data_IF_725245574991
#
_entry.id   IF_725245574991
#
_cell.length_a   1.000
_cell.length_b   1.000
_cell.length_c   1.000
_cell.angle_alpha   90.00
_cell.angle_beta   90.00
_cell.angle_gamma   90.00
#
_symmetry.space_group_name_H-M   'P 1'
#
loop_
_entity.id
_entity.type
_entity.pdbx_description
1 polymer ?
#
# COMPACT_ATOMS: atom_id res chain seq x y z
N UNK A 1 11.41 -43.14 -32.75
CA UNK A 1 11.05 -42.03 -31.99
C UNK A 1 11.66 -42.20 -30.26
N UNK A 2 12.63 -43.08 -30.10
CA UNK A 2 13.45 -43.25 -28.80
C UNK A 2 14.51 -42.91 -27.98
N UNK A 3 15.46 -42.26 -29.06
CA UNK A 3 16.91 -41.83 -28.70
C UNK A 3 17.09 -40.36 -28.07
N UNK A 4 15.81 -39.77 -28.09
CA UNK A 4 16.01 -38.43 -27.52
C UNK A 4 16.19 -38.33 -25.99
N UNK A 5 15.59 -39.45 -25.58
CA UNK A 5 15.98 -39.98 -24.06
C UNK A 5 16.55 -40.11 -23.01
N UNK A 6 17.17 -40.86 -23.95
CA UNK A 6 19.00 -41.23 -23.20
C UNK A 6 19.55 -40.27 -22.91
N UNK A 7 19.76 -38.97 -23.93
CA UNK A 7 20.85 -37.91 -23.72
C UNK A 7 20.81 -36.95 -22.41
N UNK A 8 19.20 -36.83 -22.50
CA UNK A 8 18.73 -35.54 -21.04
C UNK A 8 18.60 -36.63 -19.91
N UNK A 9 18.73 -37.58 -19.65
CA UNK A 9 19.19 -38.53 -18.54
C UNK A 9 20.78 -38.30 -18.40
N UNK A 10 21.52 -38.61 -18.54
CA UNK A 10 22.86 -38.70 -19.04
C UNK A 10 23.22 -37.26 -17.61
N UNK A 11 22.65 -35.81 -18.60
CA UNK A 11 22.85 -34.54 -17.67
C UNK A 11 22.77 -34.64 -16.59
N UNK A 12 21.58 -34.90 -16.02
CA UNK A 12 20.59 -34.81 -14.54
C UNK A 12 21.52 -35.67 -14.02
N UNK A 13 21.89 -36.64 -14.21
CA UNK A 13 22.77 -37.65 -13.51
C UNK A 13 24.04 -37.09 -12.63
N UNK A 14 24.61 -36.48 -13.63
CA UNK A 14 25.79 -35.63 -13.34
C UNK A 14 25.94 -33.67 -12.44
N UNK A 15 24.65 -33.74 -12.60
CA UNK A 15 24.39 -32.55 -11.57
C UNK A 15 23.96 -32.82 -10.33
N UNK A 16 24.82 -31.91 -8.90
CA UNK A 16 24.53 -32.19 -7.88
C UNK A 16 23.33 -31.15 -8.14
N UNK A 17 22.33 -31.69 -7.46
CA UNK A 17 21.22 -30.85 -6.79
C UNK A 17 21.04 -29.69 -5.86
N UNK A 18 21.80 -29.82 -4.65
CA UNK A 18 22.54 -29.12 -4.02
C UNK A 18 23.16 -27.38 -4.73
N UNK A 19 24.42 -27.93 -5.76
CA UNK A 19 24.94 -26.92 -6.07
C UNK A 19 23.83 -26.04 -6.92
N UNK A 20 23.69 -26.68 -7.82
CA UNK A 20 22.21 -26.13 -8.17
C UNK A 20 21.47 -24.92 -7.52
N UNK A 21 20.62 -25.45 -6.36
CA UNK A 21 20.20 -24.76 -5.46
C UNK A 21 20.69 -23.53 -4.69
N UNK A 22 22.23 -23.49 -4.61
CA UNK A 22 22.91 -22.31 -4.57
C UNK A 22 23.19 -21.35 -5.42
N UNK A 23 23.58 -21.66 -6.86
CA UNK A 23 23.49 -21.20 -7.59
C UNK A 23 22.25 -20.35 -8.39
N UNK A 24 21.05 -21.13 -7.90
CA UNK A 24 20.13 -20.29 -8.05
C UNK A 24 19.64 -19.28 -6.67
N UNK A 25 20.06 -19.70 -5.50
CA UNK A 25 19.96 -18.83 -4.57
C UNK A 25 20.87 -17.23 -4.57
N UNK A 26 22.09 -17.73 -5.38
CA UNK A 26 23.22 -16.56 -5.74
C UNK A 26 22.58 -15.62 -6.65
N UNK A 27 21.98 -16.53 -7.81
CA UNK A 27 21.56 -15.73 -9.12
C UNK A 27 20.43 -14.50 -9.08
N UNK A 28 19.56 -15.39 -7.93
CA UNK A 28 18.21 -14.62 -7.57
C UNK A 28 17.73 -14.04 -6.49
N UNK A 29 19.28 -13.99 -5.83
CA UNK A 29 19.37 -12.29 -4.82
C UNK A 29 18.73 -13.08 -3.54
N UNK A 30 18.77 -14.80 -3.12
CA UNK A 30 18.08 -14.59 -1.65
C UNK A 30 19.37 -14.60 -0.87
N UNK A 31 19.39 -13.85 0.75
CA UNK A 31 20.06 -13.79 1.48
C UNK A 31 19.22 -14.03 3.03
N UNK A 32 19.40 -15.11 3.37
CA UNK A 32 18.30 -15.68 4.43
C UNK A 32 19.72 -15.81 6.03
N UNK A 33 19.53 -14.54 6.61
CA UNK A 33 20.45 -14.01 7.67
C UNK A 33 19.65 -13.21 8.49
N UNK A 34 19.49 -11.92 7.62
CA UNK A 34 19.41 -10.51 8.52
C UNK A 34 18.26 -10.01 9.05
N UNK A 35 17.16 -10.65 8.96
CA UNK A 35 15.57 -10.45 9.27
C UNK A 35 15.46 -11.15 10.65
N UNK A 36 16.06 -11.77 11.49
CA UNK A 36 15.80 -12.27 12.63
C UNK A 36 16.53 -11.54 13.96
N UNK A 37 16.46 -10.36 13.89
CA UNK A 37 16.95 -9.97 15.43
C UNK A 37 15.76 -9.06 15.50
N UNK A 38 14.56 -9.17 16.22
CA UNK A 38 13.67 -8.06 16.95
C UNK A 38 14.42 -6.67 17.68
N UNK A 39 13.92 -5.92 16.98
CA UNK A 39 14.05 -4.56 17.72
C UNK A 39 14.67 -4.03 18.97
N UNK A 40 15.54 -4.68 19.64
CA UNK A 40 15.88 -4.17 21.44
C UNK A 40 15.54 -2.42 20.95
N UNK A 41 14.75 -1.93 21.78
CA UNK A 41 15.03 -0.31 22.11
C UNK A 41 16.36 0.14 22.48
N UNK A 42 17.03 0.84 21.65
CA UNK A 42 18.04 2.09 22.18
C UNK A 42 17.58 3.70 22.78
N UNK A 43 17.18 3.32 23.66
CA UNK A 43 16.47 4.97 24.29
C UNK A 43 18.01 5.47 23.94
N UNK A 44 18.64 6.72 23.19
CA UNK A 44 19.24 7.85 22.67
C UNK A 44 19.03 8.53 23.94
N UNK A 45 20.08 8.73 24.65
CA UNK A 45 20.02 10.08 25.47
C UNK A 45 20.71 11.02 24.72
N UNK A 46 20.14 12.01 24.89
CA UNK A 46 20.51 13.37 24.41
C UNK A 46 22.01 14.02 25.27
N UNK A 47 22.73 14.36 24.50
CA UNK A 47 23.81 14.89 25.20
C UNK A 47 24.71 15.88 23.74
N UNK A 48 23.74 17.13 23.79
CA UNK A 48 24.40 17.91 22.84
C UNK A 48 25.71 18.59 23.70
N UNK A 49 26.47 19.24 22.97
CA UNK A 49 27.71 19.96 23.26
C UNK A 49 28.81 19.96 22.20
N UNK A 50 28.19 21.35 22.16
CA UNK A 50 29.02 21.94 20.92
C UNK A 50 30.08 22.64 20.09
N UNK A 51 29.74 21.88 19.04
CA UNK A 51 31.48 22.07 18.09
C UNK A 51 31.43 23.54 17.34
N UNK A 52 32.23 24.20 18.58
CA UNK A 52 31.72 25.64 17.42
C UNK A 52 32.56 25.07 15.86
N UNK A 53 32.09 26.16 15.05
CA UNK A 53 32.68 25.80 13.48
C UNK A 53 33.33 26.97 13.38
N UNK A 54 34.82 27.52 13.75
CA UNK A 54 35.11 28.28 13.62
C UNK A 54 36.50 29.08 11.93
N UNK A 55 35.80 29.35 11.29
CA UNK A 55 36.37 29.76 9.77
C UNK A 55 38.11 29.86 10.23
N UNK A 56 38.40 28.84 9.02
CA UNK A 56 39.75 28.83 8.77
C UNK A 56 40.22 28.88 7.37
N UNK A 57 40.13 29.70 6.58
CA UNK A 57 41.02 29.99 5.36
C UNK A 57 41.84 28.95 4.43
N UNK A 58 41.86 28.90 3.17
CA UNK A 58 42.89 27.68 2.75
C UNK A 58 43.94 27.77 2.87
N UNK A 59 44.32 26.46 2.36
CA UNK A 59 45.63 26.01 2.39
C UNK A 59 45.62 25.24 1.33
N UNK A 60 46.09 25.66 0.22
CA UNK A 60 46.45 25.06 -1.13
C UNK A 60 47.04 23.87 -0.84
N UNK A 61 46.53 22.60 -0.82
CA UNK A 61 47.67 21.63 -0.46
C UNK A 61 46.75 20.99 -1.77
N UNK A 62 48.01 21.01 -2.86
CA UNK A 62 47.68 20.14 -4.01
C UNK A 62 48.32 18.61 -3.88
N UNK A 63 47.21 18.12 -3.42
CA UNK A 63 47.32 16.35 -2.99
C UNK A 63 46.84 15.91 -4.52
N UNK A 64 48.63 15.05 -4.97
CA UNK A 64 48.44 14.48 -6.23
C UNK A 64 46.62 13.53 -6.49
N UNK A 65 45.99 13.57 -6.96
CA UNK A 65 45.30 12.23 -7.33
C UNK A 65 45.94 11.07 -7.97
N UNK A 66 46.01 10.77 -6.65
CA UNK A 66 46.37 8.78 -7.28
C UNK A 66 45.88 8.43 -8.46
N UNK A 67 46.29 8.10 -9.76
CA UNK A 67 45.77 8.11 -10.66
C UNK A 67 45.48 6.73 -10.29
N UNK A 68 43.69 7.11 -10.83
CA UNK A 68 42.79 5.87 -11.17
C UNK A 68 42.97 4.62 -12.12
N UNK A 69 43.26 3.41 -11.86
CA UNK A 69 43.87 3.21 -13.05
C UNK A 69 42.45 2.54 -14.06
N UNK A 70 43.04 3.08 -15.05
CA UNK A 70 42.14 3.13 -16.62
C UNK A 70 41.50 1.74 -16.93
N UNK A 71 39.97 1.15 -16.60
CA UNK A 71 39.24 0.36 -16.57
C UNK A 71 39.78 -0.24 -17.76
N UNK A 72 39.93 -1.51 -18.04
CA UNK A 72 40.00 -2.48 -18.90
C UNK A 72 38.48 -3.06 -19.69
N UNK A 73 38.59 -3.13 -20.78
CA UNK A 73 36.89 -3.72 -20.84
C UNK A 73 37.08 -5.08 -20.18
N UNK A 74 35.38 -5.10 -19.99
CA UNK A 74 35.01 -6.31 -19.62
C UNK A 74 35.03 -7.48 -20.43
N UNK A 75 34.39 -7.09 -22.01
CA UNK A 75 34.72 -7.53 -23.38
C UNK A 75 35.25 -7.72 -24.51
N UNK A 76 35.61 -8.59 -25.13
CA UNK A 76 36.47 -7.72 -26.36
C UNK A 76 35.81 -8.64 -27.48
N UNK A 77 35.37 -8.34 -28.49
CA UNK A 77 34.54 -9.03 -29.73
C UNK A 77 35.89 -9.16 -30.72
N UNK A 78 35.84 -10.66 -31.10
CA UNK A 78 36.69 -11.24 -32.18
C UNK A 78 36.52 -10.71 -33.61
N UNK A 79 35.41 -10.25 -33.69
CA UNK A 79 34.80 -10.03 -35.31
C UNK A 79 35.31 -8.41 -35.70
N UNK A 80 35.35 -7.50 -34.34
CA UNK A 80 36.17 -6.12 -34.71
C UNK A 80 37.25 -6.35 -35.01
N UNK A 81 38.39 -7.30 -35.25
CA UNK A 81 39.12 -7.25 -35.81
C UNK A 81 39.57 -7.57 -36.69
N UNK A 82 38.38 -8.34 -37.64
CA UNK A 82 38.75 -8.69 -39.14
C UNK A 82 37.35 -8.08 -39.84
N UNK A 83 36.61 -6.81 -39.17
CA UNK A 83 36.07 -6.29 -39.56
C UNK A 83 36.78 -5.07 -40.52
N UNK A 84 36.31 -4.79 -41.87
CA UNK A 84 37.13 -3.69 -42.54
C UNK A 84 35.53 -3.15 -43.43
N UNK A 85 35.40 -1.49 -43.03
CA UNK A 85 34.54 -0.81 -43.48
C UNK A 85 35.41 0.57 -44.44
N UNK A 86 34.51 0.62 -45.44
CA UNK A 86 35.02 1.61 -46.40
C UNK A 86 34.11 2.97 -46.25
N UNK A 87 34.79 3.60 -45.42
CA UNK A 87 34.29 5.07 -45.31
C UNK A 87 33.72 6.77 -46.30
N UNK A 88 34.64 6.24 -47.56
CA UNK A 88 34.25 6.86 -48.52
C UNK A 88 32.83 6.62 -49.56
N UNK A 89 32.91 5.63 -49.22
CA UNK A 89 31.10 5.50 -49.89
C UNK A 89 29.58 5.73 -49.16
N UNK A 90 29.59 6.60 -47.88
CA UNK A 90 28.56 6.49 -47.72
C UNK A 90 28.84 8.42 -46.81
N UNK A 91 28.28 9.45 -47.55
CA UNK A 91 28.73 11.08 -47.08
C UNK A 91 28.43 11.04 -45.39
N UNK A 92 27.84 10.31 -44.71
CA UNK A 92 28.00 9.90 -42.93
C UNK A 92 29.03 9.31 -42.31
N UNK A 93 29.55 8.56 -43.29
CA UNK A 93 31.42 8.18 -42.87
C UNK A 93 31.87 8.91 -42.96
N UNK A 94 31.94 9.77 -44.65
CA UNK A 94 33.10 10.68 -44.91
C UNK A 94 33.47 12.00 -43.76
N UNK A 95 32.62 11.97 -42.72
CA UNK A 95 32.71 12.66 -41.40
C UNK A 95 33.84 12.12 -39.97
N UNK A 96 34.16 10.79 -40.41
CA UNK A 96 34.65 10.32 -39.52
C UNK A 96 36.39 9.75 -40.36
N UNK A 97 36.33 10.47 -41.23
CA UNK A 97 37.86 10.72 -42.23
C UNK A 97 38.87 11.84 -40.99
N UNK A 98 40.24 11.30 -41.03
CA UNK A 98 41.32 12.46 -40.69
C UNK A 98 41.35 12.76 -41.72
N UNK A 99 42.21 12.22 -42.57
CA UNK A 99 42.97 12.92 -44.01
C UNK A 99 41.82 12.01 -45.15
N UNK A 100 42.30 12.73 -46.31
CA UNK A 100 41.71 12.65 -47.71
C UNK A 100 41.57 11.58 -48.01
N UNK A 101 42.56 10.56 -48.25
CA UNK A 101 43.24 9.36 -48.50
C UNK A 101 42.85 7.80 -48.06
N UNK A 102 42.30 8.19 -46.81
CA UNK A 102 41.31 7.46 -46.08
C UNK A 102 40.61 6.97 -46.44
N UNK A 103 40.38 5.66 -47.11
CA UNK A 103 39.40 5.04 -47.83
C UNK A 103 38.63 4.05 -46.96
N UNK A 104 39.53 3.03 -46.62
CA UNK A 104 39.16 1.63 -45.53
C UNK A 104 39.59 2.16 -44.04
N UNK A 105 39.06 1.20 -43.30
CA UNK A 105 39.31 1.15 -41.96
C UNK A 105 39.28 0.23 -40.92
N UNK A 106 40.03 -0.58 -40.16
CA UNK A 106 40.36 -1.62 -39.44
C UNK A 106 38.94 -1.51 -38.36
N UNK A 107 38.03 -2.31 -38.19
CA UNK A 107 37.52 -2.24 -37.28
C UNK A 107 37.58 -1.35 -35.90
N UNK A 108 38.03 -2.14 -35.38
CA UNK A 108 38.60 -1.04 -33.95
C UNK A 108 38.90 0.64 -34.02
N UNK A 109 39.21 1.04 -35.03
CA UNK A 109 39.77 2.18 -35.36
C UNK A 109 38.70 3.17 -35.62
N UNK A 110 37.34 2.52 -36.55
CA UNK A 110 36.26 2.71 -36.77
C UNK A 110 35.14 3.18 -35.86
N UNK A 111 35.40 2.17 -34.34
CA UNK A 111 34.30 2.27 -33.47
C UNK A 111 35.07 3.54 -32.86
N UNK A 112 36.28 3.75 -32.57
CA UNK A 112 37.22 4.77 -32.05
C UNK A 112 36.81 6.30 -32.44
N UNK A 113 36.31 6.34 -33.97
CA UNK A 113 36.38 7.56 -34.53
C UNK A 113 34.83 8.13 -34.64
N UNK A 114 33.98 6.87 -34.12
CA UNK A 114 32.71 6.85 -34.09
C UNK A 114 32.48 7.15 -32.73
N UNK A 115 33.24 6.78 -31.87
CA UNK A 115 33.06 7.24 -30.51
C UNK A 115 33.38 8.73 -29.93
N UNK A 116 34.62 9.10 -30.43
CA UNK A 116 34.94 10.22 -30.77
C UNK A 116 33.89 11.55 -31.26
N UNK A 117 33.10 11.28 -32.66
CA UNK A 117 31.89 11.82 -33.41
C UNK A 117 31.16 11.52 -32.28
N UNK A 118 30.71 10.86 -31.38
CA UNK A 118 29.43 10.67 -30.83
C UNK A 118 29.77 11.53 -29.39
N UNK A 119 30.80 11.38 -28.29
CA UNK A 119 31.22 12.59 -27.58
C UNK A 119 31.30 14.05 -28.06
N UNK A 120 31.80 14.13 -29.30
CA UNK A 120 31.49 15.68 -30.02
C UNK A 120 30.34 16.19 -30.15
N UNK A 121 29.25 15.18 -30.43
CA UNK A 121 27.95 15.56 -30.60
C UNK A 121 27.08 15.68 -29.46
N UNK A 122 27.38 14.87 -28.76
CA UNK A 122 26.53 14.54 -27.59
C UNK A 122 27.67 14.16 -26.46
N UNK A 123 27.94 15.58 -26.02
CA UNK A 123 29.06 15.86 -24.48
C UNK A 123 28.69 15.40 -23.44
N UNK A 124 29.39 14.18 -22.59
CA UNK A 124 29.39 13.60 -21.27
C UNK A 124 28.43 14.20 -20.25
N UNK A 125 27.49 13.71 -19.77
CA UNK A 125 26.94 14.27 -18.77
C UNK A 125 27.56 13.88 -17.33
N UNK A 126 27.28 14.83 -16.73
CA UNK A 126 27.69 14.52 -15.07
C UNK A 126 27.12 13.51 -14.25
N UNK A 127 26.02 13.17 -14.84
CA UNK A 127 25.28 11.58 -14.29
C UNK A 127 25.83 10.45 -15.01
N UNK A 128 26.63 10.75 -15.68
CA UNK A 128 27.49 9.36 -16.00
C UNK A 128 28.91 9.72 -16.27
N UNK A 129 29.21 10.77 -15.44
CA UNK A 129 30.52 10.93 -14.81
C UNK A 129 30.49 9.84 -13.44
N UNK A 130 31.44 9.40 -13.04
CA UNK A 130 31.23 9.05 -11.30
C UNK A 130 31.84 10.10 -10.45
N UNK A 131 31.14 10.88 -10.07
CA UNK A 131 31.30 11.58 -8.75
C UNK A 131 31.04 10.50 -7.37
N UNK A 132 32.09 10.13 -7.22
CA UNK A 132 31.88 8.57 -5.70
C UNK A 132 31.14 9.39 -4.59
N UNK A 133 30.85 10.61 -4.66
CA UNK A 133 30.48 11.10 -2.97
C UNK A 133 29.28 11.38 -3.14
N UNK A 134 28.50 11.27 -3.80
CA UNK A 134 26.98 11.49 -3.93
C UNK A 134 26.38 10.17 -3.25
N UNK A 135 25.96 10.25 -1.70
CA UNK A 135 25.32 9.53 -1.66
C UNK A 135 23.94 10.51 -1.19
N UNK A 136 22.87 9.56 -2.12
CA UNK A 136 21.58 10.17 -2.43
C UNK A 136 20.86 9.82 -1.64
N UNK A 137 19.74 10.35 -0.43
CA UNK A 137 19.21 9.84 0.36
C UNK A 137 18.40 8.13 -0.07
N UNK A 138 18.45 7.43 0.16
CA UNK A 138 18.38 6.08 -0.47
C UNK A 138 16.93 6.00 -0.67
N UNK A 139 15.81 6.59 0.08
CA UNK A 139 14.57 6.47 0.51
C UNK A 139 13.71 7.87 -0.89
N UNK A 140 14.75 8.31 -1.74
CA UNK A 140 14.09 9.19 -2.82
C UNK A 140 14.45 8.15 -3.91
N UNK A 141 15.45 7.44 -3.68
CA UNK A 141 15.58 6.57 -5.05
C UNK A 141 14.47 5.63 -5.46
N UNK A 142 13.76 5.05 -4.53
CA UNK A 142 12.91 3.72 -4.32
C UNK A 142 11.59 4.93 -5.22
N UNK A 143 10.95 3.82 -5.79
CA UNK A 143 9.74 4.27 -6.32
C UNK A 143 8.59 4.46 -5.46
N UNK A 144 9.14 3.70 -4.32
CA UNK A 144 7.61 3.51 -3.05
C UNK A 144 6.96 4.89 -2.70
N UNK A 145 5.66 4.73 -1.81
CA UNK A 145 5.03 5.77 -1.89
C UNK A 145 5.43 6.51 -0.64
N UNK A 146 5.22 7.68 -0.38
CA UNK A 146 6.53 7.80 0.93
C UNK A 146 5.51 8.09 2.29
N UNK A 147 4.09 7.96 1.70
CA UNK A 147 3.03 7.90 2.95
C UNK A 147 2.54 6.62 3.64
N UNK A 148 2.46 5.49 4.22
CA UNK A 148 2.16 4.49 4.62
C UNK A 148 0.27 4.62 4.50
N UNK A 149 -0.40 4.00 4.60
CA UNK A 149 -1.73 3.55 4.93
C UNK A 149 -1.55 3.56 6.80
N UNK A 150 -2.52 4.66 7.11
CA UNK A 150 -2.46 3.90 8.65
C UNK A 150 -3.68 3.52 9.26
N UNK A 151 -3.96 2.34 10.20
CA UNK A 151 -5.46 2.31 10.69
C UNK A 151 -5.76 3.21 11.38
N UNK A 152 -4.94 3.86 12.19
CA UNK A 152 -5.65 5.05 12.68
C UNK A 152 -5.63 6.44 11.99
N UNK A 153 -7.19 7.02 12.15
CA UNK A 153 -7.99 7.97 11.56
C UNK A 153 -6.58 9.26 11.35
N UNK A 154 -6.88 9.94 10.55
CA UNK A 154 -5.96 11.43 10.55
C UNK A 154 -6.68 12.44 11.46
N UNK A 155 -6.31 13.22 12.24
CA UNK A 155 -6.51 14.32 12.95
C UNK A 155 -6.68 15.18 11.43
N UNK A 156 -8.33 15.63 11.64
CA UNK A 156 -8.14 17.44 11.21
C UNK A 156 -8.54 16.92 9.72
N UNK A 157 -8.97 15.97 9.10
CA UNK A 157 -9.23 15.35 7.74
C UNK A 157 -10.10 13.97 7.83
N UNK A 158 -11.34 14.23 7.44
CA UNK A 158 -12.11 13.27 7.86
C UNK A 158 -12.58 12.99 5.88
N UNK A 159 -12.12 11.54 5.96
CA UNK A 159 -12.82 11.41 4.30
C UNK A 159 -14.34 10.28 4.17
N UNK A 160 -14.88 11.47 4.13
CA UNK A 160 -16.57 10.63 4.01
C UNK A 160 -16.30 11.16 2.09
N UNK A 161 -17.49 9.74 1.79
CA UNK A 161 -18.42 9.86 0.98
C UNK A 161 -19.46 9.59 1.44
N UNK A 162 -20.67 10.17 0.51
CA UNK A 162 -22.26 10.35 0.42
C UNK A 162 -21.88 8.90 0.17
N UNK A 163 -23.03 8.14 0.63
CA UNK A 163 -24.22 6.76 0.20
C UNK A 163 -24.83 7.40 -0.31
N UNK A 164 -25.95 6.22 -0.92
CA UNK A 164 -27.48 6.56 -1.13
C UNK A 164 -27.92 6.30 0.30
N UNK A 165 -29.42 7.43 0.64
CA UNK A 165 -30.10 7.38 1.57
C UNK A 165 -30.93 5.82 2.05
N UNK A 166 -30.37 5.10 3.49
CA UNK A 166 -30.73 4.14 3.79
C UNK A 166 -32.37 4.35 3.62
N UNK A 167 -33.33 5.17 4.20
CA UNK A 167 -34.98 5.47 4.26
C UNK A 167 -35.42 5.36 3.09
N UNK A 168 -34.75 5.23 1.93
CA UNK A 168 -35.29 5.36 0.51
C UNK A 168 -36.44 4.22 0.15
N UNK A 169 -36.62 3.26 0.83
CA UNK A 169 -37.67 2.62 -0.25
C UNK A 169 -38.88 2.82 0.89
N UNK A 170 -39.21 3.45 2.53
CA UNK A 170 -39.62 3.53 2.94
C UNK A 170 -39.52 4.80 3.85
N UNK A 171 -40.08 5.95 3.45
CA UNK A 171 -39.64 7.37 4.38
C UNK A 171 -40.22 7.25 5.56
N UNK A 172 -39.59 7.92 6.67
CA UNK A 172 -40.12 7.84 8.13
C UNK A 172 -41.42 9.26 7.81
N UNK A 173 -42.46 8.53 8.19
CA UNK A 173 -43.61 9.78 8.59
C UNK A 173 -43.76 10.80 9.66
N UNK A 174 -42.75 10.32 10.39
CA UNK A 174 -42.56 11.82 11.24
C UNK A 174 -40.75 11.49 11.90
N UNK A 175 -40.52 12.29 13.02
CA UNK A 175 -39.16 12.89 13.44
C UNK A 175 -38.72 11.21 13.89
N UNK A 176 -37.35 10.57 13.44
CA UNK A 176 -36.70 9.75 13.31
C UNK A 176 -35.68 10.00 14.70
N UNK A 177 -36.20 9.11 15.57
CA UNK A 177 -35.73 9.41 17.15
C UNK A 177 -34.50 8.23 17.73
N UNK A 178 -34.61 7.72 16.90
CA UNK A 178 -33.40 6.34 17.03
C UNK A 178 -32.93 5.45 16.11
N UNK A 179 -31.83 5.47 16.10
CA UNK A 179 -31.24 4.95 14.74
C UNK A 179 -30.49 3.83 15.49
N UNK A 180 -29.96 2.70 15.02
CA UNK A 180 -29.14 2.00 15.53
C UNK A 180 -28.36 0.44 14.80
N UNK A 181 -27.07 0.27 14.41
CA UNK A 181 -26.62 -0.73 13.55
C UNK A 181 -26.65 -1.80 14.58
N UNK A 182 -27.39 -3.07 13.64
CA UNK A 182 -26.66 -4.53 14.22
C UNK A 182 -26.00 -4.67 14.44
N UNK A 183 -25.10 -5.33 15.91
CA UNK A 183 -24.02 -5.43 16.29
C UNK A 183 -23.03 -6.44 15.07
N UNK A 184 -23.53 -7.38 14.41
CA UNK A 184 -23.44 -8.69 13.58
C UNK A 184 -23.63 -8.42 12.21
N UNK A 185 -24.62 -7.59 11.78
CA UNK A 185 -25.26 -7.46 10.25
C UNK A 185 -25.87 -6.72 9.81
N UNK A 186 -25.53 -6.44 8.49
CA UNK A 186 -25.63 -5.41 7.75
C UNK A 186 -27.31 -4.76 7.97
N UNK A 187 -28.02 -4.58 9.47
CA UNK A 187 -28.95 -4.17 9.83
C UNK A 187 -29.13 -2.84 10.49
N UNK A 188 -30.30 -1.89 9.89
CA UNK A 188 -30.11 -0.42 10.23
C UNK A 188 -31.21 -0.55 11.23
N UNK A 189 -31.60 -0.27 12.16
CA UNK A 189 -32.81 0.59 13.01
C UNK A 189 -33.50 1.33 12.55
N UNK A 190 -34.57 1.55 12.30
CA UNK A 190 -34.95 3.22 12.49
C UNK A 190 -36.29 3.04 13.26
N UNK A 191 -36.62 4.27 14.30
CA UNK A 191 -37.43 3.97 15.24
C UNK A 191 -37.58 5.73 15.16
N UNK A 192 -39.20 5.92 15.19
CA UNK A 192 -39.97 7.09 15.15
C UNK A 192 -41.03 7.60 15.89
N UNK A 193 -41.28 8.77 16.25
CA UNK A 193 -42.87 9.54 17.19
C UNK A 193 -44.12 8.90 16.03
N UNK A 194 -44.00 7.93 14.73
CA UNK A 194 -44.83 7.62 13.64
C UNK A 194 -45.37 6.32 14.43
N UNK A 195 -44.86 5.87 15.73
CA UNK A 195 -45.30 4.60 16.41
C UNK A 195 -44.31 2.87 15.53
N UNK A 196 -43.65 3.38 14.82
CA UNK A 196 -43.44 2.59 13.63
C UNK A 196 -41.58 2.38 13.86
N UNK A 197 -41.38 1.30 13.54
CA UNK A 197 -39.99 0.63 13.87
C UNK A 197 -39.85 0.03 12.58
N UNK A 198 -38.72 0.43 11.59
CA UNK A 198 -38.81 -0.31 10.61
C UNK A 198 -37.26 -0.34 10.28
N UNK A 199 -37.00 -2.00 10.00
CA UNK A 199 -35.52 -2.65 9.43
C UNK A 199 -35.33 -2.45 8.70
N UNK A 200 -34.15 -1.91 7.84
CA UNK A 200 -33.36 -2.06 6.48
C UNK A 200 -32.12 -2.62 6.64
N UNK A 201 -31.85 -3.31 5.46
CA UNK A 201 -30.29 -3.66 5.28
C UNK A 201 -29.33 -2.77 4.11
N UNK A 202 -28.60 -2.87 4.98
CA UNK A 202 -27.79 -1.14 4.59
C UNK A 202 -26.67 -1.96 3.92
N UNK A 203 -26.41 -1.93 2.43
CA UNK A 203 -25.37 -2.51 1.70
C UNK A 203 -25.21 -1.42 1.04
N UNK A 204 -25.08 -0.17 1.09
CA UNK A 204 -24.94 1.24 0.28
C UNK A 204 -25.53 1.71 -0.94
N UNK A 205 -25.84 0.62 -1.58
CA UNK A 205 -26.63 0.92 -3.30
C UNK A 205 -28.13 0.30 -3.33
N UNK A 206 -28.43 -0.42 -2.18
CA UNK A 206 -29.58 -0.77 -2.45
C UNK A 206 -29.96 -0.97 -0.82
N UNK A 207 -30.41 -0.23 -0.48
CA UNK A 207 -31.19 -0.18 1.53
C UNK A 207 -32.35 -0.81 1.06
N UNK A 208 -32.77 -2.25 1.03
CA UNK A 208 -34.21 -2.31 1.03
C UNK A 208 -34.76 -2.35 2.45
N UNK A 209 -36.22 -2.52 2.61
CA UNK A 209 -36.78 -2.43 3.65
C UNK A 209 -37.04 -3.69 4.25
N UNK A 210 -36.91 -4.76 5.24
CA UNK A 210 -36.61 -5.52 5.65
C UNK A 210 -38.10 -6.09 6.58
N UNK A 211 -38.16 -5.32 7.32
CA UNK A 211 -39.34 -5.38 8.29
C UNK A 211 -40.41 -3.60 8.57
N UNK A 212 -41.02 -3.72 9.09
CA UNK A 212 -41.94 -2.62 9.83
C UNK A 212 -42.87 -3.52 10.61
N UNK A 213 -42.72 -2.73 11.73
CA UNK A 213 -43.22 -3.19 13.20
C UNK A 213 -44.08 -2.03 13.43
N UNK A 214 -45.28 -1.76 13.44
CA UNK A 214 -46.07 -0.79 13.99
C UNK A 214 -46.80 -1.04 15.21
N UNK A 215 -46.57 -0.15 16.34
CA UNK A 215 -47.43 -0.37 17.63
C UNK A 215 -48.07 0.78 17.89
N UNK A 216 -49.88 0.26 18.12
CA UNK A 216 -50.87 1.63 17.87
C UNK A 216 -50.49 2.22 18.84
N UNK A 217 -49.92 2.13 20.03
CA UNK A 217 -50.47 2.92 21.08
C UNK A 217 -48.96 3.59 21.65
N UNK A 218 -47.56 3.43 21.12
CA UNK A 218 -46.73 3.88 21.99
C UNK A 218 -45.56 4.69 20.68
N UNK A 219 -45.60 6.25 20.50
CA UNK A 219 -44.74 6.68 20.29
C UNK A 219 -43.27 6.29 21.00
N UNK A 220 -42.17 5.61 19.41
CA UNK A 220 -41.17 4.98 20.13
C UNK A 220 -40.01 6.39 20.14
N UNK A 221 -39.63 6.60 21.88
CA UNK A 221 -38.44 7.39 22.20
C UNK A 221 -36.98 7.02 21.67
N UNK A 222 -36.71 5.56 22.44
CA UNK A 222 -35.77 5.09 21.89
C UNK A 222 -36.45 3.47 21.40
N UNK A 223 -34.92 2.50 20.65
CA UNK A 223 -34.91 1.85 20.29
C UNK A 223 -33.57 1.18 20.14
N UNK A 224 -33.03 -0.13 20.71
CA UNK A 224 -31.45 -0.80 20.74
C UNK A 224 -32.05 -2.22 20.60
N UNK A 225 -31.04 -2.92 19.65
CA UNK A 225 -30.73 -4.30 19.49
C UNK A 225 -30.18 -4.43 21.32
N UNK A 226 -31.02 -6.14 21.66
CA UNK A 226 -30.69 -6.70 23.00
C UNK A 226 -29.77 -7.98 22.21
N UNK A 227 -29.30 -8.68 23.23
CA UNK A 227 -28.99 -9.77 23.12
C UNK A 227 -28.01 -10.44 22.18
N UNK A 228 -27.35 -9.47 21.53
CA UNK A 228 -26.21 -9.56 20.62
C UNK A 228 -27.03 -9.59 19.04
N UNK A 229 -28.34 -8.95 19.23
CA UNK A 229 -29.12 -8.49 18.15
C UNK A 229 -29.66 -9.53 17.64
N UNK A 230 -30.54 -10.39 18.80
CA UNK A 230 -31.72 -11.21 18.03
C UNK A 230 -32.72 -10.89 18.39
N UNK A 231 -32.61 -9.45 19.50
CA UNK A 231 -33.71 -8.86 20.22
C UNK A 231 -34.05 -8.24 20.00
N UNK A 232 -35.00 -6.77 19.70
CA UNK A 232 -34.67 -5.30 19.74
C UNK A 232 -35.40 -4.57 20.97
N UNK A 233 -35.34 -3.74 21.07
CA UNK A 233 -36.17 -3.30 23.22
C UNK A 233 -36.45 -2.09 22.22
N UNK A 234 -37.86 -1.61 22.51
CA UNK A 234 -38.91 -0.49 21.83
C UNK A 234 -39.26 0.10 23.33
N UNK A 235 -38.43 1.48 23.81
CA UNK A 235 -38.64 2.39 24.76
C UNK A 235 -39.48 3.92 24.69
N UNK A 236 -40.51 3.94 24.95
CA UNK A 236 -41.55 4.92 24.87
C UNK A 236 -41.45 6.14 25.98
N UNK A 237 -42.02 7.26 25.80
CA UNK A 237 -42.91 7.41 27.16
C UNK A 237 -43.98 6.97 27.97
N UNK A 238 -44.39 5.91 27.53
CA UNK A 238 -45.12 4.70 28.14
C UNK A 238 -44.33 4.18 29.32
N UNK A 239 -45.10 4.05 30.20
CA UNK A 239 -44.60 2.78 31.54
C UNK A 239 -44.06 1.60 31.25
N UNK A 240 -44.20 1.36 29.76
CA UNK A 240 -44.15 -0.05 29.28
C UNK A 240 -43.14 0.17 28.20
N UNK A 241 -42.76 -1.30 27.71
CA UNK A 241 -41.75 -1.23 26.47
C UNK A 241 -41.98 -3.04 25.66
N UNK A 242 -42.03 -2.37 24.46
CA UNK A 242 -41.71 -3.65 24.01
C UNK A 242 -40.58 -4.02 23.47
N UNK A 243 -40.40 -5.92 23.55
CA UNK A 243 -39.38 -6.56 23.09
C UNK A 243 -39.80 -7.04 21.81
N UNK A 244 -39.19 -6.72 20.80
CA UNK A 244 -39.45 -7.07 19.43
C UNK A 244 -38.43 -8.46 18.96
N UNK A 245 -38.76 -9.52 18.97
CA UNK A 245 -37.74 -11.20 18.20
C UNK A 245 -37.82 -10.65 17.11
N UNK A 246 -36.70 -10.76 16.12
CA UNK A 246 -36.03 -10.46 15.43
C UNK A 246 -36.73 -11.68 14.27
N UNK A 247 -36.51 -12.92 14.78
CA UNK A 247 -36.60 -14.09 14.03
C UNK A 247 -37.95 -14.80 14.10
N UNK A 248 -38.77 -14.70 14.95
CA UNK A 248 -39.73 -14.62 15.21
C UNK A 248 -40.90 -13.96 14.88
N UNK A 249 -40.81 -12.49 14.78
CA UNK A 249 -41.33 -11.66 14.39
C UNK A 249 -42.56 -11.06 15.70
N UNK A 250 -42.26 -11.84 17.06
CA UNK A 250 -42.91 -11.39 17.77
C UNK A 250 -43.28 -10.60 18.77
N UNK A 251 -43.94 -9.90 19.11
CA UNK A 251 -43.98 -8.47 20.03
C UNK A 251 -44.41 -8.81 21.47
N UNK A 252 -43.59 -8.54 22.02
CA UNK A 252 -43.98 -8.76 23.65
C UNK A 252 -44.04 -7.71 24.50
N UNK A 253 -45.03 -7.27 25.15
CA UNK A 253 -45.37 -6.02 25.73
C UNK A 253 -45.36 -6.28 27.16
N UNK A 254 -43.58 -5.56 27.81
CA UNK A 254 -43.37 -6.02 29.23
C UNK A 254 -43.64 -4.44 30.49
N UNK A 255 -44.65 -4.81 30.75
CA UNK A 255 -44.94 -3.62 31.73
C UNK A 255 -44.26 -3.03 33.07
N UNK A 256 -43.95 -1.70 33.75
CA UNK A 256 -43.76 -1.23 34.55
C UNK A 256 -42.41 -1.63 35.49
N UNK A 257 -42.69 -2.88 35.54
CA UNK A 257 -40.82 -3.76 36.66
C UNK A 257 -39.69 -3.40 35.76
N UNK A 258 -39.90 -3.31 34.35
CA UNK A 258 -38.27 -2.96 33.61
C UNK A 258 -38.75 -1.15 32.99
N UNK A 259 -39.58 -1.09 33.18
CA UNK A 259 -40.07 0.45 32.58
C UNK A 259 -38.68 1.11 33.03
N UNK A 260 -38.24 1.62 34.77
CA UNK A 260 -37.85 2.41 35.12
C UNK A 260 -35.80 2.08 35.09
N UNK A 261 -35.46 0.37 35.03
CA UNK A 261 -34.50 -0.24 34.46
C UNK A 261 -33.73 0.42 33.18
N UNK A 262 -34.78 -0.33 32.16
CA UNK A 262 -34.47 -0.15 31.19
C UNK A 262 -34.33 1.75 30.36
N UNK A 263 -35.39 2.17 31.12
CA UNK A 263 -35.46 3.79 31.00
C UNK A 263 -34.22 4.29 31.09
N UNK A 264 -33.50 3.91 32.61
CA UNK A 264 -31.89 4.37 33.19
C UNK A 264 -31.20 3.87 32.07
N UNK A 265 -31.15 2.86 31.97
CA UNK A 265 -30.07 2.04 31.08
C UNK A 265 -29.72 2.92 29.75
N UNK A 266 -30.80 3.29 29.37
CA UNK A 266 -31.18 4.25 28.19
C UNK A 266 -30.70 5.55 28.26
N UNK A 267 -30.69 6.01 29.35
CA UNK A 267 -30.33 7.16 29.18
C UNK A 267 -28.91 7.70 30.21
N UNK A 268 -28.46 6.27 30.43
CA UNK A 268 -26.73 6.15 30.83
C UNK A 268 -25.74 5.86 29.45
N UNK A 269 -25.61 6.57 28.54
CA UNK A 269 -24.90 6.45 27.52
C UNK A 269 -23.39 6.01 28.03
N UNK A 270 -22.44 4.63 27.24
CA UNK A 270 -21.03 4.02 27.22
C UNK A 270 -20.80 3.50 28.48
N UNK A 271 -21.45 2.59 29.20
CA UNK A 271 -20.85 1.62 29.09
C UNK A 271 -21.15 0.34 28.92
N UNK A 272 -20.30 -0.76 28.62
CA UNK A 272 -20.44 -2.38 27.97
C UNK A 272 -21.40 -2.90 28.46
N UNK A 273 -22.59 -3.27 27.84
CA UNK A 273 -23.84 -4.32 28.14
C UNK A 273 -23.43 -5.15 28.58
N UNK A 274 -22.87 -5.45 29.64
CA UNK A 274 -22.72 -7.10 30.42
C UNK A 274 -24.09 -7.62 30.96
N UNK A 275 -24.81 -8.52 30.54
CA UNK A 275 -25.69 -9.10 30.96
C UNK A 275 -25.33 -10.19 31.49
N UNK A 276 -25.35 -10.26 32.71
CA UNK A 276 -25.00 -11.65 33.38
C UNK A 276 -26.27 -12.66 33.23
N UNK A 277 -26.52 -13.14 32.54
CA UNK A 277 -27.57 -14.29 33.40
C UNK A 277 -27.16 -15.45 34.76
#
# INVERSE_FOLDING_TARGET
MTERHTKRQKISSQVDPAKVGELEAFLFGAQPAELAQPFADVVHQDGVEGAVWEDRQGSSGTAAVAGQAEKQPAWEDADDATVEVNVASRNRLRKLRQSEEEVALAGVEYEQRLRCQHVKMHPRTSWASRDADQQPATLLTGTAPLLGRSTVLAPGLLETTRVKDANQHEPSKSVVRSVEFHSAGQLLLTAGLDKQLRIFQVDGVHNTKVQTVAFEDMPIAKAAFANGGSQVVAAGRRKYVYLVDLESSRVERVADEWHSEVSSLFSRRVRAIDIRW
#
